data_IF_199127922747
#
_entry.id   IF_199127922747
#
_cell.length_a   1.000
_cell.length_b   1.000
_cell.length_c   1.000
_cell.angle_alpha   90.00
_cell.angle_beta   90.00
_cell.angle_gamma   90.00
#
_symmetry.space_group_name_H-M   'P 1'
#
loop_
_entity.id
_entity.type
_entity.pdbx_description
1 polymer ?
#
# COMPACT_ATOMS: atom_id res chain seq x y z
N UNK A 1 -5.86 24.23 23.77
CA UNK A 1 -6.38 24.05 22.29
C UNK A 1 -7.62 22.99 22.59
N UNK A 2 -8.82 22.90 22.18
CA UNK A 2 -9.86 22.15 22.21
C UNK A 2 -9.46 21.01 20.57
N UNK A 3 -9.90 19.96 20.76
CA UNK A 3 -9.76 18.87 19.92
C UNK A 3 -10.84 19.56 18.73
N UNK A 4 -10.78 19.37 17.44
CA UNK A 4 -11.68 19.61 16.38
C UNK A 4 -12.59 18.17 16.49
N UNK A 5 -11.45 17.34 16.59
CA UNK A 5 -12.44 15.83 16.76
C UNK A 5 -12.90 15.25 17.98
N UNK A 6 -14.17 15.09 17.90
CA UNK A 6 -14.65 14.17 19.19
C UNK A 6 -14.74 12.78 19.09
N UNK A 7 -13.94 11.86 19.99
CA UNK A 7 -14.27 10.32 19.71
C UNK A 7 -14.82 10.29 20.96
N UNK A 8 -16.91 9.74 20.55
CA UNK A 8 -17.82 9.30 21.20
C UNK A 8 -18.35 8.72 21.00
N UNK A 9 -19.13 7.71 22.07
CA UNK A 9 -20.00 6.45 21.54
C UNK A 9 -19.42 5.40 20.32
N UNK A 10 -18.14 5.36 19.97
CA UNK A 10 -18.10 5.18 18.84
C UNK A 10 -17.84 5.88 17.53
N UNK A 11 -18.33 7.01 17.59
CA UNK A 11 -18.26 7.68 16.62
C UNK A 11 -17.35 9.26 16.44
N UNK A 12 -17.11 9.76 15.16
CA UNK A 12 -16.48 10.45 14.79
C UNK A 12 -17.02 12.05 14.89
N UNK A 13 -16.87 12.72 15.52
CA UNK A 13 -17.52 14.10 15.52
C UNK A 13 -17.27 15.70 15.29
N UNK A 14 -17.13 16.18 14.22
CA UNK A 14 -16.61 16.80 13.32
C UNK A 14 -17.13 18.56 14.66
N UNK A 15 -16.35 18.77 15.42
CA UNK A 15 -16.55 20.31 16.28
C UNK A 15 -16.96 21.51 15.59
N UNK A 16 -17.82 22.22 14.73
CA UNK A 16 -17.77 23.52 14.24
C UNK A 16 -18.32 24.31 15.00
N UNK A 17 -18.14 25.99 14.34
CA UNK A 17 -18.77 26.85 15.12
C UNK A 17 -20.67 26.72 15.17
N UNK A 18 -20.75 26.10 14.27
CA UNK A 18 -22.46 25.79 14.04
C UNK A 18 -22.69 24.59 14.60
N UNK A 19 -21.81 24.06 16.07
CA UNK A 19 -22.49 22.44 16.78
C UNK A 19 -21.22 21.42 15.92
N UNK A 20 -21.48 20.41 16.60
CA UNK A 20 -21.00 18.84 16.48
C UNK A 20 -21.84 18.47 15.00
N UNK A 21 -21.03 18.09 14.02
CA UNK A 21 -21.39 17.04 12.73
C UNK A 21 -20.67 15.98 12.67
N UNK A 22 -21.81 15.24 12.43
CA UNK A 22 -21.43 13.50 11.99
C UNK A 22 -20.55 13.31 10.78
N UNK A 23 -19.50 13.19 10.88
CA UNK A 23 -18.31 12.62 9.68
C UNK A 23 -17.96 11.44 9.68
N UNK A 24 -18.51 10.57 10.34
CA UNK A 24 -17.98 9.21 10.57
C UNK A 24 -17.89 8.65 9.15
N UNK A 25 -18.64 8.88 8.18
CA UNK A 25 -18.67 8.01 6.97
C UNK A 25 -17.65 9.15 5.61
N UNK A 26 -17.42 10.21 6.16
CA UNK A 26 -16.66 11.13 5.19
C UNK A 26 -14.90 10.84 5.62
N UNK A 27 -14.66 10.64 6.70
CA UNK A 27 -13.69 10.63 7.60
C UNK A 27 -13.29 9.33 7.15
N UNK A 28 -14.03 8.14 7.29
CA UNK A 28 -13.79 6.47 7.18
C UNK A 28 -13.13 6.68 5.23
N UNK A 29 -13.71 7.60 4.54
CA UNK A 29 -13.44 7.21 2.94
C UNK A 29 -12.05 8.07 2.51
N UNK A 30 -12.09 9.30 3.25
CA UNK A 30 -10.47 9.93 3.51
C UNK A 30 -9.54 9.06 3.95
N UNK A 31 -9.42 8.42 4.94
CA UNK A 31 -8.78 7.24 5.38
C UNK A 31 -8.66 5.96 4.95
N UNK A 32 -9.15 5.56 3.82
CA UNK A 32 -9.73 4.40 3.10
C UNK A 32 -8.78 4.81 1.69
N UNK A 33 -9.14 6.36 1.51
CA UNK A 33 -8.09 6.61 0.02
C UNK A 33 -6.66 6.96 0.26
N UNK A 34 -6.78 7.17 1.74
CA UNK A 34 -5.18 7.84 1.95
C UNK A 34 -4.30 6.97 1.95
N UNK A 35 -4.02 5.29 1.72
CA UNK A 35 -3.27 4.42 2.18
C UNK A 35 -3.00 4.30 0.18
N UNK A 36 -4.04 4.16 -0.66
CA UNK A 36 -4.29 4.00 -1.71
C UNK A 36 -3.59 5.03 -2.24
N UNK A 37 -3.65 6.75 -2.22
CA UNK A 37 -3.01 7.57 -2.64
C UNK A 37 -1.71 7.62 -2.09
N UNK A 38 -1.35 6.88 -1.41
CA UNK A 38 0.13 6.81 -0.59
C UNK A 38 0.64 5.99 -1.14
N UNK A 39 -0.01 5.10 -1.77
CA UNK A 39 0.91 4.03 -2.38
C UNK A 39 1.09 4.57 -3.93
N UNK A 40 0.31 5.22 -4.21
CA UNK A 40 0.53 5.70 -6.23
C UNK A 40 1.64 6.82 -5.91
N UNK A 41 1.50 7.63 -4.92
CA UNK A 41 2.45 8.70 -4.92
C UNK A 41 3.79 8.50 -4.71
N UNK A 42 3.97 7.48 -3.47
CA UNK A 42 5.17 6.87 -3.12
C UNK A 42 5.55 5.60 -4.12
N UNK A 43 4.83 4.74 -4.84
CA UNK A 43 5.77 4.00 -5.78
C UNK A 43 5.58 4.61 -7.05
N UNK A 44 5.60 5.36 -7.86
CA UNK A 44 6.20 6.60 -8.40
C UNK A 44 6.77 7.69 -8.30
N UNK A 45 7.90 7.71 -7.46
CA UNK A 45 8.34 8.50 -6.93
C UNK A 45 9.79 8.50 -7.03
N UNK A 46 10.82 8.85 -7.80
CA UNK A 46 12.19 8.85 -8.28
C UNK A 46 12.98 8.28 -6.98
N UNK A 47 12.80 8.17 -6.11
CA UNK A 47 13.87 7.68 -4.47
C UNK A 47 12.58 6.53 -4.35
N UNK A 48 11.67 6.34 -4.58
CA UNK A 48 10.88 4.95 -3.90
C UNK A 48 11.75 3.72 -3.55
N UNK A 49 11.55 3.17 -2.37
CA UNK A 49 11.88 2.06 -1.76
C UNK A 49 10.85 1.45 -0.99
N UNK A 50 9.49 1.81 -1.72
CA UNK A 50 8.10 1.09 -1.74
C UNK A 50 8.05 -0.24 -3.21
N UNK A 51 7.72 -1.52 -2.98
CA UNK A 51 7.55 -2.10 -3.83
C UNK A 51 6.89 -1.87 -4.65
N UNK A 52 6.99 -2.11 -6.20
CA UNK A 52 5.11 -2.08 -7.04
C UNK A 52 4.21 -3.50 -6.57
N UNK A 53 3.09 -2.78 -6.51
CA UNK A 53 2.00 -3.94 -5.89
C UNK A 53 1.78 -4.55 -7.24
N UNK A 54 2.40 -4.59 -8.29
CA UNK A 54 1.50 -5.34 -9.62
C UNK A 54 2.72 -5.72 -10.09
N UNK A 55 4.19 -5.47 -10.32
CA UNK A 55 5.29 -6.02 -10.73
C UNK A 55 6.41 -6.44 -10.10
N UNK A 56 6.91 -7.43 -10.44
CA UNK A 56 8.04 -7.85 -9.51
C UNK A 56 9.49 -7.81 -10.47
N UNK A 57 10.02 -6.86 -8.72
CA UNK A 57 10.72 -6.17 -9.69
C UNK A 57 12.17 -6.06 -8.18
N UNK A 58 13.08 -6.35 -8.68
CA UNK A 58 14.36 -6.16 -7.50
C UNK A 58 14.34 -4.91 -6.78
N UNK A 59 14.43 -4.68 -5.71
CA UNK A 59 14.60 -3.47 -4.84
C UNK A 59 15.83 -2.64 -5.60
N UNK A 60 16.48 -3.13 -6.10
CA UNK A 60 17.77 -2.08 -6.70
C UNK A 60 16.99 -1.35 -8.05
N UNK A 61 16.31 -1.97 -8.73
CA UNK A 61 15.88 -1.53 -9.59
C UNK A 61 13.93 -1.38 -9.77
N UNK A 62 13.46 -0.68 -8.65
CA UNK A 62 12.33 0.18 -8.43
C UNK A 62 12.32 1.29 -9.02
N UNK A 63 13.44 2.37 -8.69
CA UNK A 63 13.71 3.34 -9.83
C UNK A 63 14.63 3.06 -10.97
N UNK A 64 14.84 2.34 -11.68
CA UNK A 64 15.67 2.30 -12.84
C UNK A 64 14.50 2.21 -13.97
N UNK A 65 14.64 3.70 -14.07
CA UNK A 65 13.92 4.52 -15.60
C UNK A 65 14.74 3.79 -16.69
N UNK A 66 15.64 2.94 -17.04
CA UNK A 66 15.76 1.94 -18.01
C UNK A 66 15.69 0.70 -18.37
N UNK A 67 15.03 -0.01 -17.54
CA UNK A 67 14.32 -0.60 -17.54
C UNK A 67 13.07 -1.00 -18.94
N UNK A 68 13.27 -1.60 -19.60
CA UNK A 68 12.65 -2.21 -21.13
C UNK A 68 11.25 -2.94 -20.60
N UNK A 69 9.99 -2.69 -21.27
CA UNK A 69 8.56 -3.30 -20.56
C UNK A 69 9.20 -4.79 -20.02
N UNK A 70 9.73 -5.09 -21.73
CA UNK A 70 10.28 -6.93 -21.23
C UNK A 70 11.16 -7.55 -20.23
N UNK A 71 11.76 -6.60 -19.17
CA UNK A 71 12.38 -6.84 -18.55
C UNK A 71 11.61 -6.58 -16.70
N UNK A 72 10.54 -6.25 -17.15
CA UNK A 72 9.29 -6.02 -15.84
C UNK A 72 8.74 -7.22 -16.23
N UNK A 73 8.68 -8.68 -14.69
CA UNK A 73 7.54 -9.16 -14.97
C UNK A 73 6.81 -8.68 -13.66
N UNK A 74 5.18 -9.40 -13.95
CA UNK A 74 4.12 -9.38 -13.21
C UNK A 74 4.51 -9.92 -11.83
N UNK A 75 3.67 -9.52 -10.92
CA UNK A 75 3.85 -10.47 -9.53
C UNK A 75 2.79 -11.03 -9.51
N UNK A 76 2.93 -12.34 -9.53
CA UNK A 76 1.68 -13.42 -9.99
C UNK A 76 2.34 -14.08 -8.68
N UNK A 77 1.13 -14.82 -8.01
CA UNK A 77 1.52 -15.62 -6.91
C UNK A 77 2.27 -16.48 -7.08
N UNK A 78 2.51 -17.38 -8.04
CA UNK A 78 3.41 -18.40 -8.50
C UNK A 78 5.01 -17.79 -8.81
N UNK A 79 5.21 -16.76 -8.96
CA UNK A 79 6.60 -16.06 -8.94
C UNK A 79 6.83 -15.66 -7.73
N UNK A 80 6.12 -15.29 -6.93
CA UNK A 80 6.11 -15.03 -5.64
C UNK A 80 6.71 -15.75 -4.32
N UNK A 81 6.10 -17.07 -4.48
CA UNK A 81 6.13 -18.55 -4.17
C UNK A 81 7.76 -18.93 -4.79
N UNK A 82 8.01 -19.12 -6.17
CA UNK A 82 9.25 -19.51 -6.65
C UNK A 82 10.38 -18.52 -5.95
N UNK A 83 10.08 -17.16 -5.83
CA UNK A 83 10.94 -16.21 -5.04
C UNK A 83 11.51 -16.56 -3.66
N UNK A 84 10.31 -16.90 -2.91
CA UNK A 84 10.73 -17.35 -1.54
C UNK A 84 10.64 -18.75 -1.41
N UNK A 85 10.68 -19.69 -1.96
CA UNK A 85 11.35 -20.97 -2.19
C UNK A 85 12.86 -20.69 -2.83
N UNK A 86 13.14 -19.92 -2.95
CA UNK A 86 14.77 -19.44 -3.34
C UNK A 86 15.47 -19.12 -2.40
N UNK A 87 14.51 -18.12 -1.30
CA UNK A 87 15.23 -17.31 -0.66
C UNK A 87 15.79 -16.00 -0.59
N UNK A 88 15.06 -15.09 -2.02
CA UNK A 88 15.55 -14.10 -2.95
C UNK A 88 14.36 -13.15 -2.02
N UNK A 89 13.33 -13.35 -0.73
CA UNK A 89 11.91 -12.68 -0.56
C UNK A 89 12.66 -11.34 -0.27
N UNK A 90 13.45 -11.12 0.34
CA UNK A 90 14.15 -9.71 0.60
C UNK A 90 14.43 -8.80 -0.66
N UNK A 91 14.97 -9.24 -1.52
CA UNK A 91 15.80 -8.70 -2.50
C UNK A 91 14.26 -8.09 -3.89
N UNK A 92 13.33 -8.86 -3.08
CA UNK A 92 12.03 -8.58 -4.19
C UNK A 92 10.92 -7.70 -3.77
N UNK A 93 11.28 -7.15 -2.34
CA UNK A 93 10.63 -6.84 -1.31
C UNK A 93 9.59 -7.85 -1.44
N UNK A 94 9.15 -8.95 -0.91
CA UNK A 94 8.10 -9.79 -0.33
C UNK A 94 8.15 -10.38 0.73
N UNK A 95 7.21 -10.04 1.05
CA UNK A 95 7.40 -10.76 2.68
C UNK A 95 7.25 -12.06 2.69
N UNK A 96 7.97 -12.59 3.57
CA UNK A 96 7.70 -13.78 3.69
C UNK A 96 6.75 -13.93 5.57
N UNK A 97 5.39 -14.43 4.22
CA UNK A 97 4.11 -14.07 5.50
C UNK A 97 3.40 -15.88 4.76
N UNK A 98 2.67 -16.27 5.72
CA UNK A 98 2.01 -17.53 4.82
C UNK A 98 0.68 -16.82 4.07
N UNK A 99 1.02 -17.16 3.01
CA UNK A 99 -0.35 -16.48 2.29
C UNK A 99 -1.54 -17.31 1.33
N UNK A 100 -2.33 -17.56 2.11
CA UNK A 100 -3.71 -17.97 1.56
C UNK A 100 -4.23 -18.00 0.14
N UNK A 101 -3.16 -17.26 -0.95
CA UNK A 101 -4.06 -16.84 -2.23
C UNK A 101 -2.70 -18.47 -2.80
N UNK A 102 -1.85 -18.33 -1.95
CA UNK A 102 -0.96 -19.88 -2.82
C UNK A 102 -1.37 -21.13 -3.31
N UNK A 103 -2.29 -21.35 -2.48
CA UNK A 103 -3.36 -22.54 -2.37
C UNK A 103 -4.51 -22.93 -3.39
N UNK A 104 -4.41 -21.24 -4.20
CA UNK A 104 -5.21 -21.03 -5.35
C UNK A 104 -4.26 -21.18 -6.31
N UNK A 105 -4.98 -21.68 -7.52
CA UNK A 105 -3.81 -21.94 -9.30
C UNK A 105 -4.07 -20.18 -9.71
#
# INVERSE_FOLDING_TARGET
>A
MHPLLSYKDRDFDLQTNNGDMWCFPHISTLLGDLPENATQTLTYSVNSNHPCHKCLISGEDLNNLRLSNNQIELRMPKMMKDILDQQLAYQYSIYNMNNIFWKYP
#
